data_IF_709911177631
#
_entry.id   IF_709911177631
#
_cell.length_a   1.000
_cell.length_b   1.000
_cell.length_c   1.000
_cell.angle_alpha   90.00
_cell.angle_beta   90.00
_cell.angle_gamma   90.00
#
_symmetry.space_group_name_H-M   'P 1'
#
loop_
_entity.id
_entity.type
_entity.pdbx_description
1 polymer ?
#
# COMPACT_ATOMS: atom_id res chain seq x y z
N UNK A 1 -5.19 4.76 -19.48
CA UNK A 1 -5.86 4.09 -17.71
C UNK A 1 -6.73 5.25 -17.86
N UNK A 2 -6.67 6.66 -18.14
CA UNK A 2 -8.05 7.30 -17.99
C UNK A 2 -9.55 6.53 -18.93
N UNK A 3 -9.21 5.67 -19.24
CA UNK A 3 -10.72 4.77 -20.03
C UNK A 3 -11.23 4.31 -18.95
N UNK A 4 -10.43 3.07 -18.40
CA UNK A 4 -11.04 2.19 -17.09
C UNK A 4 -11.72 2.91 -16.02
N UNK A 5 -10.73 4.18 -15.77
CA UNK A 5 -11.55 5.22 -14.34
C UNK A 5 -12.48 5.93 -14.89
N UNK A 6 -12.98 6.49 -16.11
CA UNK A 6 -13.74 6.79 -16.65
C UNK A 6 -15.02 6.17 -16.62
N UNK A 7 -14.89 4.71 -17.46
CA UNK A 7 -16.14 3.65 -17.07
C UNK A 7 -16.51 3.12 -15.80
N UNK A 8 -15.60 3.25 -14.94
CA UNK A 8 -16.20 2.92 -13.46
C UNK A 8 -16.47 3.96 -12.79
N UNK A 9 -16.85 5.34 -13.38
CA UNK A 9 -17.51 6.85 -12.65
C UNK A 9 -18.81 6.70 -13.70
N UNK A 10 -18.83 5.95 -14.96
CA UNK A 10 -19.94 6.37 -15.53
C UNK A 10 -21.01 5.15 -15.37
N UNK A 11 -20.04 3.90 -15.02
CA UNK A 11 -21.29 2.75 -14.38
C UNK A 11 -21.59 2.81 -13.16
N UNK A 12 -20.85 3.67 -11.99
CA UNK A 12 -21.47 3.96 -10.64
C UNK A 12 -22.58 5.23 -10.79
N UNK A 13 -22.40 6.10 -11.57
CA UNK A 13 -23.11 6.96 -11.51
C UNK A 13 -24.67 6.32 -12.38
N UNK A 14 -24.90 5.01 -12.78
CA UNK A 14 -26.13 4.94 -13.18
C UNK A 14 -26.79 3.33 -12.10
N UNK A 15 -25.93 3.31 -11.02
CA UNK A 15 -26.32 2.75 -9.81
C UNK A 15 -27.68 3.61 -9.29
N UNK A 16 -28.72 2.65 -8.79
CA UNK A 16 -29.55 3.40 -7.78
C UNK A 16 -28.40 3.98 -6.54
N UNK A 17 -29.62 4.60 -5.45
CA UNK A 17 -28.82 4.82 -3.97
C UNK A 17 -28.55 3.81 -3.24
N UNK A 18 -29.31 2.81 -3.03
CA UNK A 18 -28.41 1.80 -2.24
C UNK A 18 -27.40 0.89 -2.54
N UNK A 19 -27.63 0.75 -4.26
CA UNK A 19 -26.35 0.05 -4.82
C UNK A 19 -24.98 0.76 -5.11
N UNK A 20 -25.20 2.32 -5.36
CA UNK A 20 -23.71 3.19 -4.67
C UNK A 20 -23.45 3.07 -3.31
N UNK A 21 -24.45 3.26 -2.31
CA UNK A 21 -24.25 2.93 -0.78
C UNK A 21 -23.19 1.41 -0.65
N UNK A 22 -23.99 0.56 -1.17
CA UNK A 22 -23.10 -0.52 -1.23
C UNK A 22 -21.85 -0.78 -1.83
N UNK A 23 -21.48 -0.05 -2.96
CA UNK A 23 -20.40 -0.26 -3.69
C UNK A 23 -19.56 0.64 -3.06
N UNK A 24 -19.77 1.52 -2.10
CA UNK A 24 -18.72 2.69 -1.58
C UNK A 24 -18.39 1.55 -0.32
N UNK A 25 -19.01 0.81 0.38
CA UNK A 25 -18.74 -0.03 1.34
C UNK A 25 -17.72 -1.43 0.78
N UNK A 26 -17.94 -1.71 -0.52
CA UNK A 26 -17.24 -2.71 -0.96
C UNK A 26 -16.08 -1.97 -1.21
N UNK A 27 -15.65 -0.74 -1.93
CA UNK A 27 -14.30 0.21 -2.02
C UNK A 27 -13.80 0.00 -0.96
N UNK A 28 -14.13 0.65 0.21
CA UNK A 28 -13.64 0.85 1.32
C UNK A 28 -13.01 -0.45 1.77
N UNK A 29 -13.28 -1.77 1.84
CA UNK A 29 -13.04 -2.77 2.29
C UNK A 29 -11.98 -3.00 0.94
N UNK A 30 -11.84 -2.93 0.01
CA UNK A 30 -11.34 -3.31 -1.39
C UNK A 30 -9.80 -2.54 -0.96
N UNK A 31 -10.00 -1.68 -0.69
CA UNK A 31 -8.76 -0.20 -0.11
C UNK A 31 -8.05 -0.48 0.98
N UNK A 32 -8.97 -1.20 2.02
CA UNK A 32 -8.10 -1.81 2.84
C UNK A 32 -7.24 -3.11 2.82
N UNK A 33 -7.80 -4.07 2.26
CA UNK A 33 -7.49 -5.22 1.84
C UNK A 33 -5.99 -5.30 0.65
N UNK A 34 -5.92 -3.84 0.18
CA UNK A 34 -5.24 -3.71 -0.83
C UNK A 34 -3.45 -3.19 -0.07
N UNK A 35 -3.94 -2.07 1.60
CA UNK A 35 -3.02 -1.57 2.19
C UNK A 35 -2.21 -2.87 2.93
N UNK A 36 -3.46 -3.74 3.21
CA UNK A 36 -2.82 -5.34 3.82
C UNK A 36 -2.07 -6.22 3.32
N UNK A 37 -2.18 -5.89 2.01
CA UNK A 37 -1.26 -7.06 1.11
C UNK A 37 -0.37 -6.36 1.03
N UNK A 38 -0.01 -4.85 0.81
CA UNK A 38 1.47 -4.13 0.31
C UNK A 38 2.24 -4.05 1.92
N UNK A 39 1.57 -4.23 2.79
CA UNK A 39 2.04 -4.23 4.09
C UNK A 39 2.83 -5.60 4.48
N UNK A 40 1.98 -6.57 4.13
CA UNK A 40 2.35 -8.28 3.89
C UNK A 40 3.56 -8.49 2.86
N UNK A 41 3.63 -7.70 2.14
CA UNK A 41 4.95 -7.92 1.20
C UNK A 41 6.00 -6.94 1.44
N UNK A 42 5.64 -6.00 2.23
CA UNK A 42 7.27 -4.92 3.04
C UNK A 42 7.56 -6.06 4.36
N UNK A 43 6.42 -6.58 4.94
CA UNK A 43 7.10 -7.14 6.24
C UNK A 43 7.80 -8.51 5.69
N UNK A 44 7.11 -9.24 4.85
CA UNK A 44 8.27 -10.03 3.85
C UNK A 44 9.53 -9.58 3.47
N UNK A 45 9.34 -8.85 2.58
CA UNK A 45 11.10 -8.31 2.13
C UNK A 45 11.59 -8.14 3.62
N UNK A 46 11.20 -7.15 4.36
CA UNK A 46 11.86 -6.95 5.92
C UNK A 46 12.82 -8.14 6.44
N UNK A 47 11.85 -9.05 6.47
CA UNK A 47 12.06 -10.73 7.22
C UNK A 47 13.25 -10.97 6.27
N UNK A 48 13.06 -11.19 5.04
CA UNK A 48 14.04 -11.81 4.00
C UNK A 48 15.34 -10.93 4.07
N UNK A 49 15.56 -9.59 4.16
CA UNK A 49 16.70 -8.53 4.48
C UNK A 49 16.95 -9.76 5.55
N UNK A 50 16.21 -9.05 6.87
CA UNK A 50 16.86 -9.45 7.83
C UNK A 50 17.54 -11.11 8.31
N UNK A 51 17.17 -12.13 7.48
CA UNK A 51 17.72 -13.25 7.64
C UNK A 51 19.21 -13.44 6.52
N UNK A 52 18.79 -12.63 5.52
CA UNK A 52 20.19 -12.76 5.06
C UNK A 52 20.95 -11.93 5.33
N UNK A 53 21.34 -11.35 6.01
CA UNK A 53 22.07 -10.08 6.64
C UNK A 53 22.23 -8.76 5.88
N UNK A 54 21.00 -8.73 5.06
CA UNK A 54 21.06 -7.20 4.20
C UNK A 54 20.25 -6.22 4.87
N UNK A 55 20.69 -6.18 5.87
CA UNK A 55 20.17 -5.42 7.44
C UNK A 55 21.55 -4.41 7.31
N UNK A 56 21.37 -2.86 7.71
CA UNK A 56 22.14 -2.21 8.48
C UNK A 56 21.91 -1.93 9.87
N UNK A 57 23.16 -2.51 10.68
CA UNK A 57 23.30 -2.79 11.72
C UNK A 57 24.42 -1.35 12.28
N UNK A 58 23.80 -0.57 13.00
CA UNK A 58 25.00 0.23 13.53
C UNK A 58 24.29 0.65 14.56
N UNK A 59 25.65 1.16 16.09
CA UNK A 59 25.28 2.12 16.79
C UNK A 59 25.30 3.27 16.44
N UNK A 60 24.92 4.56 17.62
CA UNK A 60 25.20 5.98 17.59
C UNK A 60 26.03 6.79 16.30
N UNK A 61 27.31 6.06 16.26
CA UNK A 61 28.48 6.00 15.43
C UNK A 61 27.91 6.03 13.93
N UNK A 62 27.57 5.03 13.55
CA UNK A 62 27.14 4.46 11.73
C UNK A 62 26.13 5.37 11.63
N UNK A 63 25.19 5.73 12.73
CA UNK A 63 24.31 6.81 12.36
C UNK A 63 25.09 7.68 11.66
N UNK A 64 25.25 8.60 12.89
CA UNK A 64 26.28 10.83 12.50
C UNK A 64 27.02 10.41 11.26
N UNK A 65 27.50 8.81 10.59
CA UNK A 65 28.58 8.60 9.51
C UNK A 65 27.36 8.68 8.41
N UNK A 66 26.03 8.17 8.23
CA UNK A 66 24.84 8.34 7.47
C UNK A 66 24.51 9.77 7.52
N UNK A 67 24.61 10.15 8.15
CA UNK A 67 23.54 11.29 8.24
C UNK A 67 24.20 12.87 7.52
N UNK A 68 25.76 12.28 7.78
CA UNK A 68 26.79 13.17 7.33
C UNK A 68 27.41 13.04 5.66
N UNK A 69 27.11 11.51 5.00
CA UNK A 69 27.26 11.07 3.91
C UNK A 69 26.07 10.98 2.92
N UNK A 70 24.70 11.49 3.16
CA UNK A 70 23.16 11.58 2.28
C UNK A 70 23.82 12.83 2.05
#
# INVERSE_FOLDING_TARGET
MQSAFNDLIDNFDLLSLEEKEYAIKVFKKNIIETKREKLVKRVRESRKNFQSGKIKMGGLKELYQDLEND
#
